data_IF_296957553946
#
_entry.id   IF_296957553946
#
_cell.length_a   1.000
_cell.length_b   1.000
_cell.length_c   1.000
_cell.angle_alpha   90.00
_cell.angle_beta   90.00
_cell.angle_gamma   90.00
#
_symmetry.space_group_name_H-M   'P 1'
#
loop_
_entity.id
_entity.type
_entity.pdbx_description
1 polymer ?
#
# COMPACT_ATOMS: atom_id res chain seq x y z
N UNK A 1 2.92 14.39 -3.79
CA UNK A 1 3.64 15.23 -3.04
C UNK A 1 3.42 15.62 -1.89
N UNK A 2 2.33 16.10 -0.70
CA UNK A 2 2.68 16.29 0.74
C UNK A 2 2.91 14.60 1.44
N UNK A 3 2.80 13.80 1.67
CA UNK A 3 3.00 12.24 1.54
C UNK A 3 4.86 12.51 1.68
N UNK A 4 4.73 12.83 0.42
CA UNK A 4 6.75 12.49 0.51
C UNK A 4 7.90 13.65 1.33
N UNK A 5 7.41 14.52 1.53
CA UNK A 5 7.60 15.45 2.27
C UNK A 5 8.18 15.26 3.81
N UNK A 6 9.70 15.34 4.07
CA UNK A 6 10.34 15.08 5.04
C UNK A 6 9.66 15.33 6.41
N UNK A 7 8.66 16.00 6.69
CA UNK A 7 8.21 16.18 7.98
C UNK A 7 7.19 15.49 7.98
N UNK A 8 6.46 14.97 7.00
CA UNK A 8 5.18 13.86 6.70
C UNK A 8 5.91 12.83 7.38
N UNK A 9 6.89 12.29 6.64
CA UNK A 9 7.51 11.04 7.02
C UNK A 9 7.77 10.65 8.59
N UNK A 10 8.15 11.76 8.85
CA UNK A 10 9.13 11.93 10.00
C UNK A 10 7.52 11.78 11.11
N UNK A 11 6.64 12.59 11.12
CA UNK A 11 5.85 12.26 11.47
C UNK A 11 4.94 10.52 11.53
N UNK A 12 5.28 10.27 10.54
CA UNK A 12 4.46 8.75 9.91
C UNK A 12 5.32 8.45 10.64
N UNK A 13 6.72 7.72 10.98
CA UNK A 13 7.55 6.89 11.41
C UNK A 13 7.77 6.98 13.12
N UNK A 14 6.97 8.17 13.79
CA UNK A 14 6.77 8.53 14.99
C UNK A 14 4.73 7.54 15.51
N UNK A 15 4.48 7.27 14.67
CA UNK A 15 3.18 6.68 14.79
C UNK A 15 2.46 5.34 14.59
N UNK A 16 3.74 5.51 13.02
CA UNK A 16 3.13 3.74 12.79
C UNK A 16 4.81 2.70 12.56
N UNK A 17 5.54 3.50 13.35
CA UNK A 17 7.01 2.88 13.64
C UNK A 17 6.86 2.16 14.98
N UNK A 18 6.35 2.58 15.77
CA UNK A 18 6.05 1.86 17.06
C UNK A 18 5.17 0.37 16.02
N UNK A 19 4.30 0.13 15.40
CA UNK A 19 4.22 -1.11 15.05
C UNK A 19 5.28 -1.98 14.11
N UNK A 20 6.04 -1.21 13.93
CA UNK A 20 7.10 -2.12 13.16
C UNK A 20 7.03 -1.90 11.84
N UNK A 21 6.52 -1.18 11.36
CA UNK A 21 6.26 0.35 9.88
C UNK A 21 6.13 1.22 9.67
N UNK A 22 7.70 1.05 9.00
CA UNK A 22 8.21 2.41 8.41
C UNK A 22 7.20 3.01 7.20
N UNK A 23 7.05 4.86 7.67
CA UNK A 23 6.67 5.50 6.39
C UNK A 23 6.96 5.22 5.05
N UNK A 24 8.64 4.99 4.49
CA UNK A 24 8.37 4.08 3.25
C UNK A 24 7.79 2.93 3.11
N UNK A 25 7.81 1.86 3.85
CA UNK A 25 6.57 0.56 3.73
C UNK A 25 5.32 0.96 3.48
N UNK A 26 4.66 2.31 3.63
CA UNK A 26 3.58 2.69 3.92
C UNK A 26 3.19 3.28 2.63
N UNK A 27 4.11 4.17 2.20
CA UNK A 27 3.85 4.92 1.36
C UNK A 27 4.32 4.02 -0.34
N UNK A 28 5.23 2.96 -0.39
CA UNK A 28 5.47 2.22 -0.82
C UNK A 28 3.78 1.49 -1.44
N UNK A 29 3.32 0.70 -0.34
CA UNK A 29 1.94 0.11 0.01
C UNK A 29 0.93 1.21 -0.83
N UNK A 30 1.13 2.31 -0.53
CA UNK A 30 -0.03 3.25 -1.13
C UNK A 30 0.14 4.13 -2.26
N UNK A 31 1.41 3.45 -3.01
CA UNK A 31 1.93 4.22 -4.32
C UNK A 31 0.71 3.95 -5.66
N UNK A 32 0.63 5.09 -6.10
CA UNK A 32 -0.78 5.38 -6.76
C UNK A 32 0.61 5.66 -8.14
N UNK A 33 1.55 5.18 -8.66
CA UNK A 33 2.64 5.71 -9.70
C UNK A 33 2.93 4.48 -10.50
N UNK A 34 3.31 4.38 -11.45
CA UNK A 34 3.67 2.62 -12.31
C UNK A 34 4.66 2.24 -11.43
N UNK A 35 4.88 1.00 -11.33
CA UNK A 35 6.03 0.09 -11.17
C UNK A 35 7.14 0.25 -11.08
N UNK A 36 7.20 0.67 -12.30
CA UNK A 36 8.94 1.41 -12.92
C UNK A 36 9.69 2.48 -12.29
N UNK A 37 8.65 3.00 -11.65
CA UNK A 37 9.01 4.76 -10.92
C UNK A 37 9.63 4.75 -9.47
N UNK A 38 8.98 2.73 -8.95
CA UNK A 38 9.31 2.85 -7.57
C UNK A 38 10.72 2.79 -7.06
N UNK A 39 10.90 3.22 -6.02
CA UNK A 39 11.88 2.79 -5.45
C UNK A 39 12.76 1.61 -5.51
N UNK A 40 14.27 1.40 -5.92
CA UNK A 40 14.51 0.60 -6.05
C UNK A 40 14.31 -0.60 -4.53
N UNK A 41 14.51 -1.89 -4.46
CA UNK A 41 14.36 -3.05 -3.40
C UNK A 41 12.98 -2.59 -2.61
N UNK A 42 12.20 -2.16 -3.03
CA UNK A 42 10.13 -1.95 -2.86
C UNK A 42 9.56 -2.69 -3.73
N UNK A 43 8.88 -3.82 -2.66
CA UNK A 43 8.19 -4.96 -3.22
C UNK A 43 7.05 -4.37 -4.57
N UNK A 44 6.78 -4.73 -5.36
CA UNK A 44 5.48 -4.47 -6.39
C UNK A 44 4.18 -5.49 -5.88
N UNK A 45 4.24 -4.45 -4.43
CA UNK A 45 2.41 -5.39 -4.01
C UNK A 45 1.83 -4.02 -3.01
N UNK A 46 0.57 -3.84 -3.42
CA UNK A 46 0.03 -2.53 -3.34
C UNK A 46 -1.58 -2.67 -2.85
N UNK A 47 -2.06 -1.69 -2.20
CA UNK A 47 -3.72 -1.49 -1.70
C UNK A 47 -4.56 -2.21 -3.05
N UNK A 48 -3.81 -1.79 -4.19
CA UNK A 48 -4.64 -2.06 -5.42
C UNK A 48 -4.81 -3.93 -5.45
N UNK A 49 -3.50 -4.62 -5.09
CA UNK A 49 -3.64 -6.15 -4.92
C UNK A 49 -4.66 -6.72 -4.00
N UNK A 50 -4.66 -6.10 -3.04
CA UNK A 50 -5.82 -6.68 -1.73
C UNK A 50 -6.87 -6.28 -2.71
N UNK A 51 -6.94 -5.09 -2.90
CA UNK A 51 -8.57 -4.81 -3.48
C UNK A 51 -8.60 -5.78 -4.55
N UNK A 52 -7.91 -5.90 -5.68
CA UNK A 52 -8.59 -6.54 -6.58
C UNK A 52 -8.39 -8.52 -5.92
N UNK A 53 -7.86 -8.81 -4.70
CA UNK A 53 -7.86 -10.25 -4.28
C UNK A 53 -9.45 -10.23 -3.73
N UNK A 54 -9.43 -9.24 -3.22
CA UNK A 54 -11.23 -9.02 -2.26
C UNK A 54 -12.14 -9.28 -3.28
N UNK A 55 -12.40 -8.10 -4.08
CA UNK A 55 -12.90 -7.89 -5.38
C UNK A 55 -13.59 -9.68 -5.91
N UNK A 56 -12.24 -10.14 -6.35
CA UNK A 56 -11.88 -11.32 -6.93
C UNK A 56 -13.00 -12.53 -6.25
N UNK A 57 -12.66 -12.30 -4.99
CA UNK A 57 -13.32 -13.39 -3.98
C UNK A 57 -14.73 -13.27 -3.78
N UNK A 58 -14.88 -11.91 -3.80
CA UNK A 58 -16.64 -11.91 -3.36
C UNK A 58 -17.68 -11.98 -4.59
N UNK A 59 -16.96 -11.83 -5.98
CA UNK A 59 -17.38 -12.07 -6.92
C UNK A 59 -17.44 -13.80 -7.09
N UNK A 60 -16.58 -14.70 -7.20
CA UNK A 60 -16.40 -15.99 -6.58
C UNK A 60 -17.89 -16.44 -5.45
N UNK A 61 -17.76 -15.91 -4.68
CA UNK A 61 -18.81 -16.41 -3.45
C UNK A 61 -20.10 -16.01 -4.24
N UNK A 62 -20.69 -14.68 -4.77
CA UNK A 62 -21.48 -14.16 -5.40
C UNK A 62 -21.99 -15.56 -6.36
N UNK A 63 -21.11 -15.84 -7.27
CA UNK A 63 -21.28 -16.88 -8.30
C UNK A 63 -21.73 -18.40 -7.59
N UNK A 64 -21.16 -18.61 -6.65
CA UNK A 64 -21.62 -19.80 -5.95
C UNK A 64 -22.98 -19.90 -5.32
N UNK A 65 -23.47 -18.96 -4.90
CA UNK A 65 -24.63 -18.07 -3.82
C UNK A 65 -25.86 -18.12 -5.24
N UNK A 66 -25.43 -17.25 -6.05
CA UNK A 66 -26.61 -17.40 -7.22
C UNK A 66 -26.89 -19.37 -8.13
#
# INVERSE_FOLDING_TARGET
>A
DTLEHPTVKDFLNRHVGEEGITAEVLLNFLYKGPPGNRADGMTNFDWRDIFNITDRSLRLVNQYLE
#
